data_IF_235327373591
#
_entry.id   IF_235327373591
#
_cell.length_a   1.000
_cell.length_b   1.000
_cell.length_c   1.000
_cell.angle_alpha   90.00
_cell.angle_beta   90.00
_cell.angle_gamma   90.00
#
_symmetry.space_group_name_H-M   'P 1'
#
loop_
_entity.id
_entity.type
_entity.pdbx_description
1 polymer ?
#
# COMPACT_ATOMS: atom_id res chain seq x y z
N UNK A 1 3.70 14.64 9.63
CA UNK A 1 3.33 13.14 9.54
C UNK A 1 4.42 12.54 8.54
N UNK A 2 4.75 11.43 8.04
CA UNK A 2 5.36 10.57 7.24
C UNK A 2 4.34 9.48 7.16
N UNK A 3 3.36 9.52 5.92
CA UNK A 3 2.28 8.40 5.58
C UNK A 3 2.62 7.99 4.52
N UNK A 4 2.83 6.66 4.25
CA UNK A 4 2.78 5.44 3.51
C UNK A 4 0.96 5.18 2.80
N UNK A 5 0.83 5.56 1.83
CA UNK A 5 -0.43 5.06 1.11
C UNK A 5 -0.11 4.07 0.12
N UNK A 6 -1.22 3.13 0.09
CA UNK A 6 -1.30 1.76 -0.81
C UNK A 6 -2.47 1.76 -0.99
N UNK A 7 -2.23 1.56 -2.75
CA UNK A 7 -3.58 1.25 -3.41
C UNK A 7 -3.56 0.34 -4.14
N UNK A 8 -4.68 -0.37 -4.38
CA UNK A 8 -4.94 -1.81 -5.44
C UNK A 8 -5.06 -1.49 -6.64
N UNK A 9 -5.07 -2.27 -7.33
CA UNK A 9 -5.32 -2.24 -8.79
C UNK A 9 -6.77 -1.55 -9.58
N UNK A 10 -7.51 -2.00 -8.78
CA UNK A 10 -8.53 -1.68 -8.85
C UNK A 10 -8.77 0.02 -9.13
N UNK A 11 -8.19 1.01 -7.99
CA UNK A 11 -8.04 2.37 -7.55
C UNK A 11 -7.74 2.52 -9.08
N UNK A 12 -6.32 2.06 -9.56
CA UNK A 12 -5.61 2.59 -11.01
C UNK A 12 -6.50 2.14 -12.17
N UNK A 13 -6.79 1.12 -12.61
CA UNK A 13 -7.63 0.26 -13.92
C UNK A 13 -9.25 -0.50 -13.11
N UNK A 14 -9.62 0.18 -14.45
CA UNK A 14 -10.91 -1.04 -14.88
C UNK A 14 -10.49 -2.68 -15.02
N UNK A 15 -11.54 -3.61 -15.15
CA UNK A 15 -11.21 -4.97 -15.01
C UNK A 15 -10.87 -4.59 -16.66
N UNK A 16 -11.27 -3.86 -17.64
CA UNK A 16 -10.92 -4.13 -19.23
C UNK A 16 -9.78 -3.46 -19.32
N UNK A 17 -8.89 -2.95 -18.40
CA UNK A 17 -7.04 -2.82 -18.18
C UNK A 17 -6.99 -1.33 -18.85
N UNK A 18 -7.85 -0.53 -18.96
CA UNK A 18 -8.00 1.10 -18.81
C UNK A 18 -7.66 1.80 -17.56
N UNK A 19 -7.38 2.81 -17.81
CA UNK A 19 -7.10 3.65 -16.63
C UNK A 19 -8.54 4.35 -16.30
N UNK A 20 -8.84 3.88 -14.73
CA UNK A 20 -9.73 4.86 -14.24
C UNK A 20 -9.24 6.21 -14.09
N UNK A 21 -10.01 6.61 -14.85
CA UNK A 21 -9.26 8.38 -14.76
C UNK A 21 -9.53 9.22 -13.74
N UNK A 22 -11.05 9.06 -13.02
CA UNK A 22 -12.15 9.13 -12.17
C UNK A 22 -11.15 9.01 -10.56
N UNK A 23 -11.09 8.08 -10.27
CA UNK A 23 -10.28 7.44 -9.52
C UNK A 23 -9.07 7.71 -9.13
N UNK A 24 -8.22 7.72 -10.57
CA UNK A 24 -6.71 8.13 -10.52
C UNK A 24 -6.33 9.68 -9.84
N UNK A 25 -7.54 10.27 -10.71
CA UNK A 25 -6.97 11.99 -10.41
C UNK A 25 -7.58 12.44 -9.46
N UNK A 26 -8.36 11.78 -8.49
CA UNK A 26 -8.55 12.03 -7.20
C UNK A 26 -8.23 11.96 -5.92
N UNK A 27 -7.02 10.40 -6.11
CA UNK A 27 -6.15 10.32 -5.46
C UNK A 27 -5.15 11.12 -5.45
N UNK A 28 -4.52 11.49 -6.69
CA UNK A 28 -3.37 12.25 -7.14
C UNK A 28 -3.60 13.50 -6.01
N UNK A 29 -5.04 13.82 -6.61
CA UNK A 29 -5.31 15.45 -6.10
C UNK A 29 -5.13 15.31 -4.43
N UNK A 30 -6.41 14.60 -3.60
CA UNK A 30 -5.62 14.53 -1.77
C UNK A 30 -4.14 13.86 -1.73
N UNK A 31 -3.44 13.50 -2.33
CA UNK A 31 -2.50 13.27 -1.49
C UNK A 31 -1.00 14.11 -1.94
N UNK A 32 -1.52 15.16 -3.23
CA UNK A 32 -0.94 16.32 -3.56
C UNK A 32 -1.19 17.53 -2.14
N UNK A 33 -2.32 17.13 -1.75
CA UNK A 33 -2.99 18.60 -0.92
C UNK A 33 -2.40 18.11 0.44
N UNK A 34 -2.55 16.90 0.70
CA UNK A 34 -1.81 16.47 2.44
C UNK A 34 -0.52 16.58 2.01
N UNK A 35 0.30 16.22 1.13
CA UNK A 35 1.78 16.70 0.50
C UNK A 35 2.15 18.20 1.41
N UNK A 36 0.96 19.11 0.38
CA UNK A 36 1.17 20.65 0.64
C UNK A 36 0.47 21.13 1.79
N UNK A 37 0.24 20.40 3.03
CA UNK A 37 -0.14 20.48 4.31
C UNK A 37 1.43 20.28 5.35
N UNK A 38 2.16 20.06 4.71
CA UNK A 38 3.42 19.41 5.12
C UNK A 38 3.94 18.03 5.12
N UNK A 39 2.85 17.07 5.06
CA UNK A 39 3.36 15.92 5.07
C UNK A 39 3.95 14.86 4.11
N UNK A 40 4.79 14.29 4.47
CA UNK A 40 5.69 13.49 3.78
C UNK A 40 4.73 12.10 2.64
N UNK A 41 4.63 11.79 1.93
CA UNK A 41 3.54 11.18 1.60
C UNK A 41 4.53 10.07 0.04
N UNK A 42 4.30 9.40 0.58
CA UNK A 42 5.36 7.84 -0.50
C UNK A 42 4.09 6.88 -0.82
N UNK A 43 3.85 6.79 -1.72
CA UNK A 43 2.88 5.75 -2.07
C UNK A 43 2.85 4.39 -2.99
N UNK A 44 2.49 3.52 -2.19
CA UNK A 44 2.60 1.88 -2.40
C UNK A 44 1.42 1.60 -3.46
N UNK A 45 1.88 1.26 -5.10
CA UNK A 45 1.18 1.05 -5.95
C UNK A 45 1.21 -0.41 -6.10
N UNK A 46 -0.51 -0.58 -7.01
CA UNK A 46 -0.46 -2.08 -7.86
C UNK A 46 -0.44 -2.03 -9.28
N UNK A 47 -0.92 -2.37 -10.18
CA UNK A 47 -1.79 -2.47 -11.40
C UNK A 47 -0.73 -2.08 -12.53
N UNK A 48 0.65 -2.02 -12.08
CA UNK A 48 1.33 -2.54 -13.38
C UNK A 48 1.06 -3.46 -14.78
N UNK A 49 0.60 -4.75 -14.09
CA UNK A 49 0.01 -6.47 -14.74
C UNK A 49 -0.90 -5.49 -15.86
N UNK A 50 -1.76 -4.60 -15.05
CA UNK A 50 -3.06 -4.61 -15.38
C UNK A 50 -3.34 -3.78 -16.71
N UNK A 51 -2.72 -2.58 -16.24
CA UNK A 51 -2.10 -1.31 -17.39
C UNK A 51 -1.24 -2.37 -18.65
N UNK A 52 -0.43 -2.99 -18.54
CA UNK A 52 0.44 -3.43 -19.30
C UNK A 52 -0.77 -4.32 -20.38
N UNK A 53 -1.76 -5.64 -19.60
CA UNK A 53 -2.74 -6.06 -20.50
C UNK A 53 -3.70 -5.40 -21.58
N UNK A 54 -4.11 -4.21 -20.85
CA UNK A 54 -4.82 -2.88 -21.86
C UNK A 54 -3.79 -2.76 -22.50
N UNK A 55 -2.42 -2.55 -23.04
CA UNK A 55 -1.45 -1.60 -23.63
C UNK A 55 -1.30 -2.47 -24.87
N UNK A 56 -1.49 -3.08 -24.29
CA UNK A 56 -0.52 -4.40 -25.26
C UNK A 56 -2.06 -5.27 -26.02
N UNK A 57 -3.04 -4.71 -25.66
CA UNK A 57 -4.54 -5.25 -26.41
C UNK A 57 -4.91 -6.76 -25.92
N UNK A 58 -4.39 -7.15 -25.08
CA UNK A 58 -4.54 -8.92 -24.69
C UNK A 58 -5.79 -8.88 -24.14
N UNK A 59 -6.84 -10.43 -24.71
CA UNK A 59 -7.90 -10.15 -24.47
C UNK A 59 -8.17 -10.86 -23.16
N UNK A 60 -7.35 -11.19 -22.45
CA UNK A 60 -7.36 -11.35 -20.97
C UNK A 60 -6.17 -11.65 -20.23
N UNK A 61 -6.07 -11.15 -18.75
CA UNK A 61 -4.93 -11.29 -18.04
C UNK A 61 -4.42 -12.75 -18.23
N UNK A 62 -3.06 -12.75 -18.80
CA UNK A 62 -2.68 -13.98 -18.48
C UNK A 62 -2.01 -14.70 -17.48
N UNK A 63 -1.96 -16.02 -17.76
CA UNK A 63 -2.17 -16.67 -16.37
C UNK A 63 -0.40 -17.57 -16.76
N UNK A 64 0.61 -17.84 -17.25
CA UNK A 64 1.56 -17.99 -17.40
C UNK A 64 2.99 -16.57 -16.85
N UNK A 65 3.53 -17.06 -15.74
CA UNK A 65 4.94 -15.61 -15.11
C UNK A 65 5.36 -14.88 -16.59
N UNK A 66 5.71 -15.59 -17.62
CA UNK A 66 6.23 -15.03 -18.77
C UNK A 66 5.96 -13.79 -19.33
N UNK A 67 4.50 -13.91 -19.75
CA UNK A 67 3.89 -13.02 -20.11
C UNK A 67 3.24 -12.06 -18.86
N UNK A 68 2.94 -12.54 -17.67
CA UNK A 68 2.58 -11.40 -16.49
C UNK A 68 3.61 -10.29 -16.47
N UNK A 69 5.13 -11.22 -16.25
CA UNK A 69 6.40 -10.36 -16.61
C UNK A 69 6.42 -8.66 -17.65
N UNK A 70 5.98 -9.93 -18.97
CA UNK A 70 6.19 -8.76 -19.73
C UNK A 70 5.17 -7.59 -19.51
N UNK A 71 3.76 -7.88 -19.67
CA UNK A 71 2.84 -7.11 -18.92
C UNK A 71 3.21 -6.00 -17.83
N UNK A 72 4.20 -6.31 -16.92
CA UNK A 72 4.46 -5.47 -15.96
C UNK A 72 5.51 -4.32 -16.73
N UNK A 73 6.50 -5.11 -17.51
CA UNK A 73 7.27 -4.26 -18.30
C UNK A 73 6.70 -2.99 -18.51
N UNK A 74 5.69 -3.30 -19.66
CA UNK A 74 4.89 -2.76 -20.46
C UNK A 74 4.36 -1.88 -19.19
N UNK A 75 3.00 -1.90 -19.05
CA UNK A 75 2.28 -1.01 -17.62
C UNK A 75 2.87 -0.62 -16.76
N UNK A 76 4.23 -0.91 -16.29
CA UNK A 76 4.99 0.06 -15.22
C UNK A 76 5.59 1.42 -15.61
N UNK A 77 5.71 1.53 -17.37
CA UNK A 77 6.12 2.59 -17.56
C UNK A 77 4.61 3.28 -17.70
N UNK A 78 3.35 3.20 -18.60
CA UNK A 78 2.02 3.54 -18.53
C UNK A 78 2.11 4.34 -17.01
N UNK A 79 2.28 3.43 -15.81
CA UNK A 79 2.04 3.46 -14.36
C UNK A 79 2.53 4.90 -14.40
N UNK A 80 4.06 4.95 -14.86
CA UNK A 80 4.63 6.08 -14.01
C UNK A 80 4.31 7.24 -14.82
N UNK A 81 3.89 7.05 -15.60
CA UNK A 81 3.94 8.28 -17.02
C UNK A 81 2.30 8.92 -16.47
N UNK A 82 1.65 8.28 -16.11
CA UNK A 82 0.12 8.49 -15.61
C UNK A 82 0.60 9.07 -14.48
N UNK A 83 1.17 8.70 -13.41
CA UNK A 83 1.53 9.63 -12.45
C UNK A 83 2.02 10.65 -12.22
N UNK A 84 3.10 10.88 -13.05
CA UNK A 84 4.03 11.65 -13.47
C UNK A 84 3.53 13.05 -13.75
N UNK A 85 2.47 12.71 -14.73
CA UNK A 85 1.42 13.58 -15.64
C UNK A 85 0.71 14.51 -14.65
N UNK A 86 -0.06 13.38 -13.85
CA UNK A 86 -0.95 14.32 -12.81
C UNK A 86 -0.23 14.61 -11.56
N UNK A 87 1.10 14.07 -11.12
CA UNK A 87 1.69 15.18 -9.95
C UNK A 87 2.19 16.17 -10.52
N UNK A 88 2.60 16.19 -11.78
CA UNK A 88 3.26 17.47 -12.03
C UNK A 88 1.85 18.55 -12.34
N UNK A 89 0.50 18.38 -12.28
CA UNK A 89 -0.03 19.36 -12.46
C UNK A 89 -0.45 19.79 -10.89
N UNK A 90 0.17 19.49 -9.85
CA UNK A 90 0.27 19.99 -8.64
C UNK A 90 1.25 20.52 -8.16
N UNK A 91 2.48 20.49 -9.15
CA UNK A 91 4.34 20.92 -9.07
C UNK A 91 4.97 19.71 -8.18
N UNK A 92 3.85 18.00 -8.18
CA UNK A 92 4.92 17.54 -7.16
C UNK A 92 5.71 16.50 -8.24
N UNK A 93 7.05 16.61 -8.20
CA UNK A 93 7.87 15.56 -8.28
C UNK A 93 7.76 14.31 -7.88
N UNK A 94 7.83 13.26 -8.73
CA UNK A 94 7.78 11.58 -8.31
C UNK A 94 9.26 10.93 -8.36
N UNK A 95 9.41 9.96 -7.97
CA UNK A 95 10.36 8.95 -8.02
C UNK A 95 10.63 7.74 -7.81
N UNK A 96 10.29 6.86 -9.21
CA UNK A 96 10.25 5.30 -8.85
C UNK A 96 11.47 4.49 -8.17
N UNK A 97 10.27 3.43 -6.97
CA UNK A 97 11.25 2.78 -7.13
C UNK A 97 10.46 0.99 -7.14
N UNK A 98 11.54 0.14 -7.09
CA UNK A 98 10.90 -1.03 -7.61
C UNK A 98 11.57 -2.16 -6.61
N UNK A 99 10.96 -2.78 -6.36
CA UNK A 99 11.44 -3.38 -4.80
C UNK A 99 10.97 -5.56 -5.67
N UNK A 100 12.05 -6.07 -5.02
CA UNK A 100 11.46 -7.69 -4.59
C UNK A 100 11.66 -8.44 -3.30
N UNK A 101 11.42 -8.73 -3.21
CA UNK A 101 11.57 -9.92 -2.07
C UNK A 101 12.74 -9.73 -1.52
N UNK A 102 13.73 -9.93 -2.32
CA UNK A 102 15.39 -10.36 -2.18
C UNK A 102 16.27 -8.93 -1.86
N UNK A 103 15.26 -7.78 -2.02
CA UNK A 103 15.62 -6.44 -1.86
C UNK A 103 15.38 -5.85 -0.28
N UNK A 104 14.38 -6.66 0.30
CA UNK A 104 14.02 -6.57 1.40
C UNK A 104 14.85 -7.46 2.43
N UNK A 105 14.86 -8.71 1.97
CA UNK A 105 15.21 -9.64 3.03
C UNK A 105 16.98 -9.38 2.97
N UNK A 106 17.98 -8.79 2.34
CA UNK A 106 19.09 -8.52 2.63
C UNK A 106 19.54 -7.31 3.34
N UNK A 107 19.58 -7.09 4.58
CA UNK A 107 20.34 -6.23 5.20
C UNK A 107 21.11 -4.91 4.84
N UNK A 108 22.10 -5.27 3.87
CA UNK A 108 22.76 -4.03 2.70
C UNK A 108 21.34 -3.61 1.69
N UNK A 109 21.17 -4.41 0.96
CA UNK A 109 19.75 -3.32 0.14
C UNK A 109 18.75 -2.78 0.71
N UNK A 110 18.26 -2.97 2.43
CA UNK A 110 17.14 -2.87 2.89
C UNK A 110 18.25 -1.05 3.26
N UNK A 111 19.27 -1.12 3.98
CA UNK A 111 19.88 -0.05 4.16
C UNK A 111 19.79 0.93 3.05
N UNK A 112 20.62 0.38 1.84
CA UNK A 112 20.24 1.30 0.41
C UNK A 112 18.96 1.66 0.44
N UNK A 113 17.66 1.23 0.18
CA UNK A 113 16.38 1.22 0.42
C UNK A 113 15.74 2.25 1.28
N UNK A 114 16.42 2.24 2.81
CA UNK A 114 16.20 3.15 3.74
C UNK A 114 16.87 4.27 3.35
N UNK A 115 18.00 4.87 2.35
CA UNK A 115 19.07 5.92 2.37
C UNK A 115 18.36 6.68 1.48
N UNK A 116 17.69 5.91 0.27
CA UNK A 116 17.15 6.88 -1.03
C UNK A 116 16.07 7.09 -0.92
N UNK A 117 14.91 6.21 0.39
CA UNK A 117 13.73 6.64 0.40
C UNK A 117 13.85 7.90 1.31
N UNK A 118 14.74 8.38 1.86
CA UNK A 118 15.27 9.31 3.26
C UNK A 118 15.35 10.58 2.59
N UNK A 119 16.38 10.20 1.65
CA UNK A 119 17.02 11.29 0.78
C UNK A 119 15.67 12.03 -0.16
N UNK A 120 15.15 11.04 -1.08
CA UNK A 120 14.15 11.20 -1.64
C UNK A 120 12.98 12.53 -1.05
N UNK A 121 12.59 12.02 0.25
CA UNK A 121 11.87 12.61 0.93
C UNK A 121 12.18 14.03 1.41
N UNK A 122 13.64 13.96 1.81
CA UNK A 122 14.58 15.57 2.19
C UNK A 122 14.63 16.56 0.68
N UNK A 123 14.80 15.81 -0.65
CA UNK A 123 14.52 17.00 -1.54
C UNK A 123 13.21 16.82 -1.77
N UNK A 124 12.20 16.61 -1.43
CA UNK A 124 11.06 16.84 -1.88
C UNK A 124 10.30 16.18 -2.48
N UNK A 125 10.52 14.53 -2.95
CA UNK A 125 9.98 14.53 -3.76
C UNK A 125 8.81 13.41 -3.44
N UNK A 126 7.76 12.30 -4.27
CA UNK A 126 7.16 11.79 -3.72
C UNK A 126 7.39 10.60 -4.38
N UNK A 127 7.73 9.42 -3.68
CA UNK A 127 8.33 8.33 -3.98
C UNK A 127 7.00 6.88 -4.21
N UNK A 128 6.98 6.72 -5.26
CA UNK A 128 5.91 6.08 -5.72
C UNK A 128 6.74 4.60 -5.90
N UNK A 129 6.60 3.68 -4.90
CA UNK A 129 7.30 2.80 -4.57
C UNK A 129 5.74 1.19 -5.51
N UNK A 130 6.76 0.22 -6.18
CA UNK A 130 6.15 -0.98 -6.34
C UNK A 130 7.02 -2.22 -6.70
N UNK A 131 5.97 -3.51 -6.53
CA UNK A 131 7.21 -4.61 -6.79
C UNK A 131 7.39 -4.75 -8.05
N UNK A 132 8.78 -5.36 -8.24
CA UNK A 132 9.62 -5.16 -9.54
C UNK A 132 8.87 -6.37 -10.12
N UNK A 133 7.54 -6.69 -10.75
CA UNK A 133 6.73 -7.81 -11.20
C UNK A 133 7.40 -8.31 -12.65
N UNK A 134 8.20 -7.32 -13.28
CA UNK A 134 9.26 -7.65 -14.19
C UNK A 134 10.31 -8.33 -14.31
N UNK A 135 10.83 -9.31 -13.07
CA UNK A 135 11.96 -9.94 -12.24
C UNK A 135 11.66 -10.64 -11.61
N UNK A 136 10.55 -10.32 -10.69
CA UNK A 136 10.45 -10.87 -9.63
C UNK A 136 9.59 -12.94 -10.27
N UNK A 137 9.42 -13.46 -9.52
CA UNK A 137 9.25 -14.96 -9.51
C UNK A 137 8.58 -15.32 -8.42
N UNK A 138 7.30 -15.77 -8.89
CA UNK A 138 6.06 -16.17 -7.89
C UNK A 138 6.06 -16.46 -6.29
N UNK A 139 7.60 -17.22 -6.13
CA UNK A 139 7.49 -18.03 -5.10
C UNK A 139 8.57 -18.02 -4.09
N UNK A 140 9.73 -17.11 -4.37
CA UNK A 140 10.83 -17.24 -4.25
C UNK A 140 11.85 -15.65 -3.72
N UNK A 141 11.16 -14.79 -4.89
CA UNK A 141 11.91 -13.38 -4.84
C UNK A 141 10.68 -12.34 -4.89
N UNK A 142 9.74 -12.93 -5.16
CA UNK A 142 8.17 -12.10 -4.59
C UNK A 142 8.04 -11.81 -2.76
N UNK A 143 7.94 -10.48 -2.94
CA UNK A 143 6.93 -10.14 -1.60
C UNK A 143 5.51 -10.97 -1.44
N UNK A 144 5.26 -11.71 -2.47
CA UNK A 144 3.57 -11.66 -2.68
C UNK A 144 2.40 -10.90 -2.44
N UNK A 145 2.14 -9.81 -1.86
CA UNK A 145 1.33 -8.95 -1.76
C UNK A 145 2.12 -7.66 -1.66
N UNK A 146 1.18 -6.32 -2.05
CA UNK A 146 1.43 -4.79 -1.85
C UNK A 146 1.07 -4.76 -0.81
N UNK A 147 -0.09 -5.22 0.40
CA UNK A 147 -0.02 -4.98 1.41
C UNK A 147 1.47 -4.75 2.71
N UNK A 148 2.21 -6.35 2.17
CA UNK A 148 3.28 -6.88 3.05
C UNK A 148 4.67 -5.32 2.30
N UNK A 149 4.21 -5.51 0.94
CA UNK A 149 5.56 -4.33 0.35
C UNK A 149 5.26 -2.81 1.43
N UNK A 150 3.97 -2.33 1.14
CA UNK A 150 3.49 -1.26 2.47
C UNK A 150 3.64 -1.37 3.14
N UNK A 151 4.05 -2.55 4.24
CA UNK A 151 4.29 -2.35 5.90
C UNK A 151 5.92 -2.48 5.51
N UNK A 152 6.29 -3.17 5.11
CA UNK A 152 8.19 -2.72 4.41
C UNK A 152 8.29 -1.48 4.62
N UNK A 153 8.13 -0.69 3.57
CA UNK A 153 8.25 0.52 3.05
C UNK A 153 8.15 1.58 4.28
N UNK A 154 6.93 1.42 5.15
CA UNK A 154 6.28 1.78 6.07
C UNK A 154 7.28 1.71 7.77
N UNK A 155 7.82 0.60 7.96
CA UNK A 155 8.92 0.21 8.83
C UNK A 155 10.04 0.71 8.35
N UNK A 156 10.77 0.72 6.83
CA UNK A 156 12.01 0.98 6.12
C UNK A 156 12.13 2.61 6.36
N UNK A 157 10.88 3.42 6.26
CA UNK A 157 11.31 5.19 5.99
C UNK A 157 10.70 5.73 7.59
N UNK A 158 10.24 4.74 8.69
CA UNK A 158 9.57 5.01 10.22
C UNK A 158 8.82 6.10 9.83
N UNK A 159 7.62 5.50 9.04
CA UNK A 159 6.34 6.29 8.82
C UNK A 159 5.66 6.33 10.19
N UNK A 160 4.68 7.41 10.17
CA UNK A 160 4.05 7.64 11.19
C UNK A 160 2.42 6.86 11.12
N UNK A 161 2.37 7.02 9.43
CA UNK A 161 0.98 6.28 9.55
C UNK A 161 1.18 5.17 8.27
N UNK A 162 0.89 4.26 8.33
CA UNK A 162 0.26 3.43 6.91
C UNK A 162 -0.92 3.42 6.61
N UNK A 163 -1.95 3.58 5.52
CA UNK A 163 -3.20 3.71 5.32
C UNK A 163 -2.98 2.46 4.11
N UNK A 164 -4.00 1.39 4.11
CA UNK A 164 -4.13 0.78 2.77
C UNK A 164 -5.82 1.22 2.38
N UNK A 165 -5.63 1.41 0.92
CA UNK A 165 -6.87 1.67 0.13
C UNK A 165 -7.28 0.40 -0.04
N UNK A 166 -8.45 -0.10 0.36
CA UNK A 166 -8.86 -1.23 -0.44
C UNK A 166 -10.03 -1.32 -0.75
N UNK A 167 -10.64 -2.23 -0.95
CA UNK A 167 -11.91 -2.46 -1.13
C UNK A 167 -12.94 -3.20 -0.55
N UNK A 168 -12.77 -2.84 0.49
CA UNK A 168 -13.18 -3.18 1.90
C UNK A 168 -13.22 -1.75 2.84
N UNK A 169 -14.38 -1.52 3.82
CA UNK A 169 -14.47 -0.11 4.90
C UNK A 169 -13.10 -0.50 5.74
N UNK A 170 -13.34 -1.78 6.42
CA UNK A 170 -11.77 -1.59 7.73
C UNK A 170 -12.20 -3.01 7.69
N UNK A 171 -11.91 -3.79 9.15
CA UNK A 171 -12.15 -5.07 9.76
C UNK A 171 -13.41 -5.37 10.14
N UNK A 172 -14.15 -6.24 10.51
CA UNK A 172 -15.45 -6.23 10.95
C UNK A 172 -15.33 -7.69 11.90
N UNK A 173 -16.43 -7.71 12.45
CA UNK A 173 -16.62 -8.64 13.55
C UNK A 173 -16.88 -10.19 12.92
N UNK A 174 -17.30 -9.85 11.91
CA UNK A 174 -18.05 -11.24 11.39
C UNK A 174 -17.45 -10.94 9.78
N UNK A 175 -17.52 -11.66 8.78
CA UNK A 175 -17.70 -11.55 7.23
C UNK A 175 -18.72 -10.69 6.48
N UNK A 176 -19.05 -9.42 6.30
CA UNK A 176 -20.43 -8.50 6.18
C UNK A 176 -21.13 -9.12 4.80
N UNK A 177 -20.25 -10.18 4.06
CA UNK A 177 -20.92 -10.28 3.01
C UNK A 177 -22.23 -11.86 3.74
N UNK A 178 -21.74 -12.69 4.46
CA UNK A 178 -22.68 -13.63 5.07
C UNK A 178 -23.21 -13.34 6.24
N UNK A 179 -22.91 -12.37 6.85
CA UNK A 179 -23.10 -11.84 8.17
C UNK A 179 -24.09 -10.66 8.23
N UNK A 180 -25.53 -10.37 8.21
CA UNK A 180 -25.54 -8.92 8.20
C UNK A 180 -25.30 -8.46 9.48
N UNK A 181 -24.99 -8.56 10.37
CA UNK A 181 -25.19 -8.12 12.10
C UNK A 181 -23.53 -7.64 11.73
N UNK A 182 -22.55 -8.05 11.65
CA UNK A 182 -21.61 -7.43 11.26
C UNK A 182 -21.02 -6.09 11.43
N UNK A 183 -20.47 -5.65 12.53
CA UNK A 183 -19.98 -4.53 12.99
C UNK A 183 -18.44 -4.28 12.54
N UNK A 184 -18.54 -2.99 11.88
CA UNK A 184 -17.49 -2.62 11.10
C UNK A 184 -16.17 -2.25 13.04
N UNK A 185 -15.29 -2.59 13.54
CA UNK A 185 -14.58 -2.60 14.19
C UNK A 185 -13.75 -1.07 14.01
N UNK A 186 -14.01 0.15 14.89
CA UNK A 186 -13.43 1.48 14.73
C UNK A 186 -12.15 1.25 15.21
N UNK A 187 -11.59 0.69 16.09
CA UNK A 187 -10.25 0.64 16.69
C UNK A 187 -9.77 -0.99 16.99
N UNK A 188 -8.55 -1.13 17.02
CA UNK A 188 -8.13 -1.95 17.06
C UNK A 188 -6.26 -1.96 18.17
N UNK A 189 -6.56 -1.81 19.61
CA UNK A 189 -5.65 -1.25 20.20
C UNK A 189 -4.35 -2.36 20.17
N UNK A 190 -4.43 -3.79 20.28
CA UNK A 190 -3.83 -4.96 19.86
C UNK A 190 -4.50 -5.92 19.45
N UNK A 191 -3.12 -6.73 18.36
CA UNK A 191 -3.59 -7.87 17.23
C UNK A 191 -3.13 -8.73 17.87
N UNK A 192 -4.37 -9.23 18.44
CA UNK A 192 -4.54 -10.41 19.29
C UNK A 192 -4.78 -11.70 18.29
N UNK A 193 -4.50 -13.17 19.15
CA UNK A 193 -4.88 -14.35 18.24
C UNK A 193 -6.37 -14.35 17.64
N UNK A 194 -7.18 -14.22 18.56
CA UNK A 194 -8.89 -13.57 18.59
C UNK A 194 -8.81 -12.60 17.04
N UNK A 195 -8.25 -11.53 17.12
CA UNK A 195 -8.07 -10.49 15.64
C UNK A 195 -7.90 -11.50 14.55
N UNK A 196 -6.81 -11.74 14.77
CA UNK A 196 -6.32 -12.92 13.73
C UNK A 196 -7.42 -13.67 13.15
N UNK A 197 -8.07 -13.95 13.76
CA UNK A 197 -9.04 -15.63 13.65
C UNK A 197 -9.82 -14.66 12.84
N UNK A 198 -10.43 -13.27 12.84
CA UNK A 198 -11.64 -12.54 12.16
C UNK A 198 -11.41 -12.69 10.68
N UNK A 199 -9.81 -12.82 10.22
CA UNK A 199 -9.39 -13.07 8.98
C UNK A 199 -9.39 -14.17 8.45
N UNK A 200 -9.89 -15.45 9.02
CA UNK A 200 -10.51 -16.97 8.86
C UNK A 200 -11.82 -16.99 8.08
N UNK A 201 -12.51 -16.30 8.69
CA UNK A 201 -13.92 -16.45 8.55
C UNK A 201 -14.08 -15.98 6.81
N UNK A 202 -13.51 -15.23 6.40
CA UNK A 202 -13.06 -14.55 4.85
C UNK A 202 -12.92 -15.47 3.77
N UNK A 203 -13.62 -16.18 2.84
CA UNK A 203 -14.03 -17.31 2.21
C UNK A 203 -13.38 -16.75 0.87
N UNK A 204 -11.98 -16.78 1.09
CA UNK A 204 -10.90 -16.42 0.04
C UNK A 204 -9.58 -17.28 0.05
N UNK A 205 -10.10 -18.77 -0.43
CA UNK A 205 -9.64 -19.83 -1.30
C UNK A 205 -8.77 -19.78 -2.32
N UNK A 206 -8.91 -18.88 -2.92
CA UNK A 206 -7.86 -17.99 -3.97
C UNK A 206 -7.95 -16.47 -4.13
N UNK A 207 -6.55 -16.33 -3.21
CA UNK A 207 -6.45 -14.44 -3.86
C UNK A 207 -4.72 -14.94 -2.92
N UNK A 208 -3.95 -13.67 -3.49
CA UNK A 208 -2.73 -13.15 -3.33
C UNK A 208 -3.00 -11.89 -2.61
N UNK A 209 -3.96 -11.95 -1.31
CA UNK A 209 -4.54 -11.11 -0.90
C UNK A 209 -5.62 -11.31 0.22
N UNK A 210 -6.00 -10.42 1.04
CA UNK A 210 -7.25 -10.24 1.70
C UNK A 210 -7.25 -9.94 3.48
N UNK A 211 -8.09 -10.55 4.33
CA UNK A 211 -8.02 -9.68 5.45
C UNK A 211 -6.59 -10.17 6.21
N UNK A 212 -6.53 -11.42 5.78
CA UNK A 212 -5.22 -11.99 6.52
C UNK A 212 -3.85 -11.42 6.09
N UNK A 213 -3.82 -10.88 4.65
CA UNK A 213 -2.43 -10.02 4.61
C UNK A 213 -2.53 -8.61 4.83
N UNK A 214 -3.66 -8.07 4.98
CA UNK A 214 -3.73 -6.86 5.83
C UNK A 214 -3.47 -6.77 7.22
N UNK A 215 -4.30 -8.13 8.09
CA UNK A 215 -3.79 -8.40 9.11
C UNK A 215 -2.59 -8.51 9.74
N UNK A 216 -1.49 -9.02 8.89
CA UNK A 216 -0.26 -9.65 9.11
C UNK A 216 0.75 -7.94 8.70
N UNK A 217 0.70 -7.23 7.94
CA UNK A 217 0.82 -6.20 7.68
C UNK A 217 0.99 -4.75 8.57
N UNK A 218 -0.75 -5.17 9.26
CA UNK A 218 -0.78 -4.35 10.59
C UNK A 218 0.17 -4.66 11.72
N UNK A 219 0.40 -6.00 12.13
CA UNK A 219 1.21 -5.91 13.07
C UNK A 219 2.66 -6.05 12.92
N UNK A 220 2.89 -6.21 11.53
CA UNK A 220 4.37 -5.36 11.56
C UNK A 220 4.70 -4.11 11.43
N UNK A 221 3.53 -3.18 11.31
CA UNK A 221 3.53 -1.94 11.15
C UNK A 221 3.14 -1.26 13.02
N UNK A 222 2.29 -2.06 13.22
CA UNK A 222 1.96 -1.29 14.79
C UNK A 222 3.45 -2.21 15.61
N UNK A 223 3.79 -2.96 15.29
CA UNK A 223 5.19 -3.90 16.64
C UNK A 223 6.25 -2.42 15.82
N UNK A 224 6.11 -1.83 14.75
CA UNK A 224 7.59 -0.46 14.57
C UNK A 224 7.32 0.64 15.43
N UNK A 225 5.97 0.54 15.88
CA UNK A 225 5.60 2.12 16.49
C UNK A 225 4.45 2.68 15.87
N UNK A 226 4.37 2.53 14.33
CA UNK A 226 3.19 3.27 13.71
C UNK A 226 1.82 2.91 13.34
N UNK A 227 0.87 3.73 13.43
CA UNK A 227 -0.72 3.45 12.81
C UNK A 227 -0.33 3.02 11.69
N UNK A 228 -1.38 1.95 11.84
CA UNK A 228 -2.15 1.21 10.76
C UNK A 228 -3.29 1.58 10.48
N UNK A 229 -4.12 1.92 9.05
CA UNK A 229 -5.91 2.23 9.02
C UNK A 229 -6.03 1.51 7.68
N UNK A 230 -6.87 0.66 7.46
CA UNK A 230 -7.86 -0.14 6.39
C UNK A 230 -8.94 0.50 6.23
N UNK A 231 -8.94 1.12 5.04
CA UNK A 231 -10.29 2.44 4.33
C UNK A 231 -10.28 1.88 3.60
N UNK A 232 -11.61 2.65 2.73
CA UNK A 232 -12.48 2.33 1.51
C UNK A 232 -11.52 3.08 0.51
N UNK A 233 -11.09 2.28 -0.73
CA UNK A 233 -10.06 2.99 -1.76
C UNK A 233 -11.15 3.81 -2.56
N UNK A 234 -12.73 3.63 -2.96
CA UNK A 234 -13.42 4.23 -3.19
C UNK A 234 -13.44 5.68 -3.29
N UNK A 235 -13.20 6.06 -1.95
CA UNK A 235 -12.60 7.18 -1.16
C UNK A 235 -11.82 8.20 -0.85
N UNK A 236 -11.14 8.41 -1.78
CA UNK A 236 -9.47 8.72 -0.99
C UNK A 236 -9.56 10.04 -0.36
N UNK A 237 -10.58 10.83 -0.36
CA UNK A 237 -10.69 12.27 0.57
C UNK A 237 -11.19 11.95 1.85
N UNK A 238 -11.00 10.46 2.12
CA UNK A 238 -11.47 9.99 3.61
C UNK A 238 -9.67 9.85 4.48
N UNK A 239 -8.36 10.03 3.32
CA UNK A 239 -6.92 10.23 4.03
C UNK A 239 -7.44 11.78 4.49
N UNK A 240 -7.54 12.53 4.31
CA UNK A 240 -7.87 13.91 5.42
C UNK A 240 -8.52 13.33 6.81
N UNK A 241 -9.09 12.69 6.82
CA UNK A 241 -9.87 12.42 8.01
C UNK A 241 -8.99 11.68 8.24
N UNK A 242 -8.45 10.71 8.21
CA UNK A 242 -7.64 9.62 8.81
C UNK A 242 -6.42 10.06 9.21
N UNK A 243 -5.89 11.14 8.19
CA UNK A 243 -4.10 11.85 8.99
C UNK A 243 -4.75 12.64 9.71
N UNK A 244 -6.17 13.11 10.38
CA UNK A 244 -6.47 14.29 10.98
C UNK A 244 -6.86 13.14 12.69
N UNK A 245 -6.60 12.15 12.77
CA UNK A 245 -7.04 11.04 13.59
C UNK A 245 -8.34 10.36 13.99
N UNK A 246 -9.23 11.05 12.45
CA UNK A 246 -10.75 10.32 12.70
C UNK A 246 -10.87 8.82 13.09
N UNK A 247 -11.78 8.68 13.18
CA UNK A 247 -12.59 7.18 13.47
C UNK A 247 -13.07 6.96 12.17
N UNK A 248 -12.02 6.72 10.87
CA UNK A 248 -12.17 6.27 9.37
C UNK A 248 -11.68 4.75 9.42
N UNK A 249 -13.04 3.47 8.90
CA UNK A 249 -12.41 2.45 8.81
C UNK A 249 -11.79 1.75 9.78
N UNK A 250 -11.10 0.80 10.26
CA UNK A 250 -10.20 0.30 11.09
C UNK A 250 -9.01 1.14 11.03
N UNK A 251 -8.32 1.45 12.63
CA UNK A 251 -7.75 2.25 12.82
C UNK A 251 -7.05 0.66 13.63
N UNK A 252 -5.32 0.55 13.50
CA UNK A 252 -4.45 -0.34 14.37
C UNK A 252 -3.54 0.84 15.26
N UNK A 253 -3.84 0.67 16.32
CA UNK A 253 -2.59 1.36 17.12
C UNK A 253 -1.10 0.97 17.10
N UNK A 254 -0.52 2.02 16.86
CA UNK A 254 1.20 1.61 17.12
C UNK A 254 1.43 1.57 18.54
N UNK A 255 2.57 0.22 18.77
CA UNK A 255 2.80 0.04 19.97
C UNK A 255 4.37 1.20 19.95
N UNK A 256 4.22 2.26 20.46
CA UNK A 256 5.74 3.21 20.64
C UNK A 256 6.48 2.03 22.01
N UNK A 257 7.17 1.29 22.19
CA UNK A 257 8.20 1.06 23.04
C UNK A 257 8.33 2.45 23.56
N UNK A 258 8.93 2.56 24.97
CA UNK A 258 8.95 3.95 25.32
C UNK A 258 10.62 3.78 25.23
N UNK A 259 10.86 4.93 24.73
CA UNK A 259 13.02 4.62 23.76
C UNK A 259 13.59 4.02 26.04
N UNK A 260 13.68 3.04 26.21
CA UNK A 260 14.96 3.21 27.42
C UNK A 260 15.90 4.07 27.52
N UNK A 261 15.73 4.80 27.99
CA UNK A 261 16.84 5.80 28.11
C UNK A 261 17.98 5.38 28.64
N UNK A 262 19.09 5.32 27.46
CA UNK A 262 20.44 4.71 28.05
C UNK A 262 21.10 6.14 28.76
N UNK A 263 20.40 6.34 30.24
CA UNK A 263 21.39 6.70 31.11
C UNK A 263 21.40 5.54 32.17
N UNK A 264 22.76 5.15 32.64
CA UNK A 264 23.27 4.02 33.53
C UNK A 264 23.85 3.34 32.99
N UNK A 265 24.89 3.09 32.27
CA UNK A 265 26.08 2.49 32.93
C UNK A 265 27.41 3.02 32.58
#
# INVERSE_FOLDING_TARGET
>A
MRIVVKVGTSTLAYPTGRLNIRHAEELVKVLSDLKNEGHEVILVSSGAIGMGVGKLSLPARPKDTTTKQACAAVGQCELMYTYDRLFSAYDHTVAQILLTGVDVEHTERRVNIQNTLTRLLELGALPIINENDSVATDEITSIGDNDTLAAIVACCCKADLLVLLSDIDGLYTANPHTHPDAALIPLVEEITPEVMALADGAGSALGTGGMATKLRAARMVTGSGADMVIANGAHPELLYDIAAGKPIGTRFAGHKQPTLSTQEV
#
